data_IF_100007687662
#
_entry.id   IF_100007687662
#
_cell.length_a   1.000
_cell.length_b   1.000
_cell.length_c   1.000
_cell.angle_alpha   90.00
_cell.angle_beta   90.00
_cell.angle_gamma   90.00
#
_symmetry.space_group_name_H-M   'P 1'
#
loop_
_entity.id
_entity.type
_entity.pdbx_description
1 polymer ?
#
# COMPACT_ATOMS: atom_id res chain seq x y z
N UNK A 1 -10.47 4.85 -23.92
CA UNK A 1 -8.86 4.50 -23.68
C UNK A 1 -8.54 4.67 -22.06
N UNK A 2 -7.36 3.24 -22.55
CA UNK A 2 -6.59 3.46 -21.33
C UNK A 2 -5.56 3.72 -20.76
N UNK A 3 -5.05 4.04 -19.67
CA UNK A 3 -3.64 4.45 -19.71
C UNK A 3 -2.95 3.73 -18.79
N UNK A 4 -1.97 3.44 -18.96
CA UNK A 4 -0.59 2.48 -17.97
C UNK A 4 -0.06 4.02 -17.11
N UNK A 5 0.57 3.96 -16.29
CA UNK A 5 0.85 4.88 -15.37
C UNK A 5 1.78 4.02 -13.70
N UNK A 6 3.28 4.22 -14.16
CA UNK A 6 4.35 4.22 -13.13
C UNK A 6 4.74 5.37 -12.10
N UNK A 7 4.46 5.00 -11.22
CA UNK A 7 4.95 6.39 -9.92
C UNK A 7 5.00 5.47 -8.45
N UNK A 8 6.34 6.16 -7.66
CA UNK A 8 7.23 5.72 -6.78
C UNK A 8 6.83 7.11 -5.48
N UNK A 9 6.80 6.53 -4.62
CA UNK A 9 6.07 7.74 -3.29
C UNK A 9 7.45 7.09 -2.39
N UNK A 10 8.31 7.86 -1.70
CA UNK A 10 9.24 7.23 -0.65
C UNK A 10 8.86 8.42 0.26
N UNK A 11 9.13 7.43 1.66
CA UNK A 11 8.85 8.57 2.83
C UNK A 11 9.59 8.04 3.88
N UNK A 12 10.84 8.66 4.51
CA UNK A 12 11.47 8.49 5.80
C UNK A 12 10.68 8.01 6.69
N UNK A 13 10.68 7.01 7.46
CA UNK A 13 10.29 6.73 8.61
C UNK A 13 10.94 7.18 10.09
N UNK A 14 10.36 7.89 11.10
CA UNK A 14 10.08 8.30 12.46
C UNK A 14 11.87 7.87 12.92
N UNK A 15 12.48 8.26 13.38
CA UNK A 15 13.28 7.80 14.75
C UNK A 15 12.93 7.00 15.98
N UNK A 16 12.93 5.88 15.95
CA UNK A 16 12.61 4.64 16.92
C UNK A 16 11.46 3.75 16.36
N UNK A 17 11.07 4.24 15.33
CA UNK A 17 10.51 2.82 14.74
C UNK A 17 11.00 2.11 14.70
N UNK A 18 10.77 0.41 14.73
CA UNK A 18 11.54 -0.61 14.33
C UNK A 18 10.66 -1.92 13.27
N UNK A 19 11.80 -2.08 12.55
CA UNK A 19 10.73 -2.94 11.16
C UNK A 19 10.08 -4.14 11.33
N UNK A 20 9.84 -4.96 12.57
CA UNK A 20 9.21 -5.48 13.35
C UNK A 20 7.33 -4.75 13.21
N UNK A 21 8.13 -3.59 13.81
CA UNK A 21 6.51 -2.83 13.60
C UNK A 21 6.09 -2.26 12.31
N UNK A 22 6.61 -1.87 11.53
CA UNK A 22 6.15 -1.51 10.24
C UNK A 22 5.88 -2.53 9.74
N UNK A 23 7.02 -3.92 9.29
CA UNK A 23 6.46 -5.04 8.67
C UNK A 23 4.89 -5.52 9.40
N UNK A 24 4.88 -5.83 11.00
CA UNK A 24 3.65 -6.15 11.07
C UNK A 24 2.52 -5.04 10.97
N UNK A 25 2.71 -4.27 10.35
CA UNK A 25 1.96 -3.14 10.32
C UNK A 25 1.55 -3.17 8.60
N UNK A 26 2.12 -3.42 7.54
CA UNK A 26 2.23 -3.73 6.29
C UNK A 26 1.58 -5.11 5.95
N UNK A 27 1.58 -6.00 6.99
CA UNK A 27 1.24 -7.65 6.83
C UNK A 27 -0.31 -7.66 7.19
N UNK A 28 -0.63 -6.71 8.26
CA UNK A 28 -1.99 -6.45 8.83
C UNK A 28 -2.87 -6.37 7.46
N UNK A 29 -3.09 -6.73 6.60
CA UNK A 29 -4.05 -6.70 5.14
C UNK A 29 -5.09 -5.95 5.59
N UNK A 30 -5.91 -6.00 6.62
CA UNK A 30 -7.01 -5.74 7.15
C UNK A 30 -6.71 -3.94 7.71
N UNK A 31 -5.79 -3.85 7.94
CA UNK A 31 -5.57 -2.59 8.21
C UNK A 31 -5.04 -1.53 7.01
N UNK A 32 -4.21 -2.59 6.50
CA UNK A 32 -3.53 -1.88 4.83
C UNK A 32 -5.19 -1.43 4.16
N UNK A 33 -6.05 -2.06 3.96
CA UNK A 33 -7.01 -2.11 3.29
C UNK A 33 -7.98 -0.65 3.84
N UNK A 34 -8.10 -0.71 5.11
CA UNK A 34 -8.39 0.64 5.94
C UNK A 34 -7.60 2.08 5.61
N UNK A 35 -6.82 1.84 5.33
CA UNK A 35 -6.09 2.94 4.83
C UNK A 35 -6.88 4.29 3.69
N UNK A 36 -7.82 3.10 3.19
CA UNK A 36 -8.14 4.07 1.98
C UNK A 36 -9.75 4.37 2.18
N UNK A 37 -10.01 5.67 3.30
CA UNK A 37 -11.40 6.17 3.67
C UNK A 37 -12.63 5.64 2.57
N UNK A 38 -12.60 5.36 1.15
CA UNK A 38 -13.79 4.97 0.55
C UNK A 38 -14.22 3.48 0.99
N UNK A 39 -13.18 2.78 1.49
CA UNK A 39 -13.71 1.33 1.59
C UNK A 39 -14.75 1.28 3.05
N UNK A 40 -15.81 0.68 2.82
CA UNK A 40 -17.28 0.56 3.57
C UNK A 40 -17.46 -0.84 3.52
N UNK A 41 -16.31 -2.12 3.36
CA UNK A 41 -16.66 -3.52 3.47
C UNK A 41 -15.73 -4.02 2.80
N UNK A 42 -15.01 -4.95 3.37
CA UNK A 42 -13.89 -5.76 3.22
C UNK A 42 -14.23 -7.44 3.79
N UNK A 43 -13.79 -8.44 2.95
CA UNK A 43 -14.10 -9.73 3.69
C UNK A 43 -13.06 -10.58 2.58
N UNK A 44 -12.51 -11.93 3.77
CA UNK A 44 -11.64 -12.23 2.77
C UNK A 44 -12.33 -13.48 1.49
N UNK A 45 -11.84 -13.85 0.65
CA UNK A 45 -12.31 -14.66 -0.29
C UNK A 45 -11.28 -15.48 -0.49
N UNK A 46 -11.88 -16.72 -1.26
CA UNK A 46 -11.02 -17.79 -1.88
C UNK A 46 -10.37 -17.16 -3.20
N UNK A 47 -9.09 -17.44 -3.76
CA UNK A 47 -8.59 -17.08 -5.08
C UNK A 47 -10.04 -16.97 -6.29
N UNK A 48 -10.37 -15.82 -6.80
CA UNK A 48 -10.98 -15.85 -7.94
C UNK A 48 -10.86 -17.06 -9.06
N UNK A 49 -11.26 -17.30 -10.06
CA UNK A 49 -11.18 -18.48 -10.76
C UNK A 49 -10.56 -18.16 -11.63
N UNK A 50 -10.46 -17.33 -12.68
CA UNK A 50 -9.21 -16.53 -13.23
C UNK A 50 -8.22 -15.52 -12.56
N UNK A 51 -7.84 -15.67 -11.58
CA UNK A 51 -6.77 -15.86 -10.49
C UNK A 51 -5.34 -16.32 -11.27
N UNK A 52 -4.61 -15.28 -11.55
CA UNK A 52 -3.27 -16.09 -12.17
C UNK A 52 -2.40 -16.89 -11.16
N UNK A 53 -2.09 -17.57 -11.61
CA UNK A 53 -1.43 -18.74 -11.36
C UNK A 53 0.02 -18.46 -10.00
N UNK A 54 0.43 -17.14 -10.03
CA UNK A 54 1.72 -16.36 -9.21
C UNK A 54 0.55 -16.30 -8.50
N UNK A 55 -0.38 -15.66 -8.14
CA UNK A 55 -1.38 -15.32 -7.21
C UNK A 55 -2.10 -16.13 -6.31
N UNK A 56 -2.34 -17.41 -7.23
CA UNK A 56 -3.03 -18.50 -5.84
C UNK A 56 -2.69 -18.62 -5.32
N UNK A 57 -1.78 -18.62 -4.51
CA UNK A 57 -1.37 -18.66 -2.84
C UNK A 57 -1.35 -17.44 -1.99
N UNK A 58 -1.68 -16.13 -3.04
CA UNK A 58 -2.10 -14.67 -2.04
C UNK A 58 -3.25 -14.49 -1.59
N UNK A 59 -3.21 -13.81 -0.16
CA UNK A 59 -4.73 -13.50 0.82
C UNK A 59 -5.06 -12.79 -0.41
N UNK A 60 -6.41 -13.25 -0.50
CA UNK A 60 -7.87 -12.82 -1.52
C UNK A 60 -8.80 -12.54 -0.29
N UNK A 61 -9.24 -11.00 -1.25
CA UNK A 61 -10.17 -10.03 -0.28
C UNK A 61 -11.20 -9.43 -1.77
N UNK A 62 -12.43 -9.50 -0.96
CA UNK A 62 -13.48 -8.87 -1.61
C UNK A 62 -13.94 -7.25 -1.10
N UNK A 63 -13.70 -6.64 -1.51
CA UNK A 63 -14.14 -4.94 -1.09
C UNK A 63 -14.67 -4.08 -1.79
N UNK A 64 -15.35 -3.41 -1.25
CA UNK A 64 -16.27 -2.42 -1.55
C UNK A 64 -15.75 -0.91 -1.31
N UNK A 65 -16.18 -0.13 -2.02
CA UNK A 65 -15.68 1.21 -2.22
C UNK A 65 -16.83 2.04 -1.97
N UNK A 66 -16.97 2.93 -1.44
CA UNK A 66 -17.86 4.23 -1.64
C UNK A 66 -17.56 5.25 -2.39
N UNK A 67 -18.08 5.38 -3.53
CA UNK A 67 -17.19 6.13 -4.57
C UNK A 67 -18.23 7.24 -4.92
N UNK A 68 -18.00 8.41 -5.12
CA UNK A 68 -18.70 9.72 -6.08
C UNK A 68 -18.15 10.30 -6.87
N UNK A 69 -18.47 10.07 -8.15
CA UNK A 69 -17.98 10.34 -9.13
C UNK A 69 -19.35 12.00 -9.68
N UNK A 70 -18.60 13.17 -9.96
CA UNK A 70 -18.93 14.32 -10.20
C UNK A 70 -18.70 14.75 -11.84
N UNK A 71 -19.13 14.99 -12.77
CA UNK A 71 -19.29 15.71 -12.80
C UNK A 71 -21.13 14.78 -13.33
N UNK A 72 -22.55 14.90 -12.60
CA UNK A 72 -24.01 14.44 -12.79
C UNK A 72 -23.92 13.63 -11.74
N UNK A 73 -23.39 13.84 -10.60
CA UNK A 73 -23.68 13.02 -9.48
C UNK A 73 -24.33 11.30 -9.48
N UNK A 74 -22.90 10.38 -9.68
CA UNK A 74 -23.26 9.16 -9.64
C UNK A 74 -22.73 9.07 -8.15
N UNK A 75 -23.34 8.52 -6.85
CA UNK A 75 -23.13 7.81 -5.60
C UNK A 75 -23.17 6.24 -5.76
N UNK A 76 -22.29 5.55 -6.02
CA UNK A 76 -22.18 4.27 -5.63
C UNK A 76 -21.29 3.55 -5.02
N UNK A 77 -21.85 1.97 -4.22
CA UNK A 77 -21.18 0.90 -4.35
C UNK A 77 -20.28 0.53 -5.41
N UNK A 78 -18.63 0.44 -5.39
CA UNK A 78 -18.15 -0.44 -6.52
C UNK A 78 -17.37 -1.51 -5.62
N UNK A 79 -17.61 -2.91 -5.94
CA UNK A 79 -16.84 -4.07 -5.29
C UNK A 79 -15.97 -4.53 -6.55
N UNK A 80 -14.80 -4.75 -6.17
CA UNK A 80 -13.56 -5.60 -6.25
C UNK A 80 -12.76 -6.03 -5.60
N UNK A 81 -11.56 -7.00 -6.13
CA UNK A 81 -10.68 -8.19 -5.61
C UNK A 81 -9.56 -7.42 -5.38
N UNK A 82 -8.88 -8.26 -4.66
CA UNK A 82 -7.50 -7.72 -4.26
C UNK A 82 -6.64 -8.56 -3.70
N UNK A 83 -5.50 -8.64 -3.76
CA UNK A 83 -4.60 -10.26 -3.58
C UNK A 83 -3.11 -9.13 -2.44
N UNK A 84 -3.31 -9.87 -1.89
CA UNK A 84 -1.93 -9.73 -0.72
C UNK A 84 -1.18 -10.69 -1.03
N UNK A 85 0.25 -10.52 -1.20
CA UNK A 85 1.86 -11.44 -0.60
C UNK A 85 2.59 -10.98 0.82
N UNK A 86 2.78 -11.40 1.59
CA UNK A 86 3.56 -11.28 2.48
C UNK A 86 5.29 -10.89 1.70
N UNK A 87 5.99 -10.31 2.06
CA UNK A 87 7.39 -9.88 1.68
C UNK A 87 8.32 -9.86 2.87
N UNK A 88 9.01 -10.68 2.93
CA UNK A 88 10.63 -10.51 4.11
C UNK A 88 10.76 -9.07 4.55
N UNK A 89 10.57 -8.25 3.69
CA UNK A 89 10.98 -6.81 3.32
C UNK A 89 9.80 -5.59 2.82
N UNK A 90 8.57 -6.06 3.13
CA UNK A 90 7.03 -5.26 2.79
C UNK A 90 5.80 -6.22 2.20
N UNK A 91 5.37 -5.91 1.37
CA UNK A 91 4.08 -6.07 0.61
C UNK A 91 3.74 -6.38 -0.64
N UNK A 92 3.35 -7.21 -1.05
CA UNK A 92 2.96 -6.53 -2.56
C UNK A 92 1.46 -6.81 -2.67
N UNK A 93 0.64 -6.25 -3.32
CA UNK A 93 -0.45 -6.04 -3.85
C UNK A 93 -1.11 -5.66 -5.35
N UNK A 94 -2.00 -6.78 -5.96
CA UNK A 94 -3.18 -6.45 -6.48
C UNK A 94 -4.23 -6.23 -6.80
N UNK A 95 -4.51 -5.40 -7.61
CA UNK A 95 -6.22 -4.86 -7.43
C UNK A 95 -6.69 -5.09 -9.11
N UNK A 96 -7.68 -5.42 -8.84
CA UNK A 96 -8.70 -5.86 -9.99
C UNK A 96 -9.87 -5.31 -10.13
N UNK A 97 -10.13 -4.19 -10.84
CA UNK A 97 -11.24 -3.13 -10.41
C UNK A 97 -12.19 -2.89 -11.45
N UNK A 98 -13.37 -2.61 -11.43
CA UNK A 98 -14.42 -2.11 -12.57
C UNK A 98 -14.03 -1.26 -13.21
N UNK A 99 -14.66 -0.91 -14.42
CA UNK A 99 -13.68 -0.04 -15.51
C UNK A 99 -12.13 -0.05 -15.91
N UNK A 100 -11.77 -1.12 -15.68
CA UNK A 100 -10.49 -1.57 -15.97
C UNK A 100 -9.61 -1.34 -15.46
N UNK A 101 -9.62 -1.13 -14.09
CA UNK A 101 -8.32 -0.91 -13.16
C UNK A 101 -8.12 -1.80 -12.82
N UNK A 102 -6.45 -1.99 -12.89
CA UNK A 102 -5.95 -3.02 -13.30
C UNK A 102 -4.42 -2.56 -11.79
N UNK A 103 -4.50 -2.74 -10.56
CA UNK A 103 -3.16 -1.63 -10.53
C UNK A 103 -1.98 -2.82 -9.31
N UNK A 104 -0.67 -2.92 -9.69
CA UNK A 104 0.24 -3.16 -8.24
C UNK A 104 0.39 -2.61 -7.74
N UNK A 105 0.77 -3.19 -6.38
CA UNK A 105 1.58 -2.51 -6.02
C UNK A 105 2.60 -3.15 -4.70
N UNK A 106 4.03 -2.41 -4.93
CA UNK A 106 5.03 -3.24 -3.64
C UNK A 106 5.24 -1.89 -2.95
N UNK A 107 5.27 -2.53 -1.87
CA UNK A 107 5.49 -1.68 -0.47
C UNK A 107 7.03 -2.44 -0.23
N UNK A 108 7.90 -1.49 0.31
CA UNK A 108 9.24 -1.58 0.83
C UNK A 108 9.55 -0.93 1.88
N UNK A 109 9.95 -1.65 2.68
CA UNK A 109 10.64 -1.11 3.79
C UNK A 109 12.10 -1.44 3.73
N UNK A 110 12.63 -0.50 3.52
CA UNK A 110 14.33 -0.05 3.09
C UNK A 110 14.94 0.45 4.27
N UNK A 111 16.33 1.26 4.21
CA UNK A 111 17.43 1.55 4.83
C UNK A 111 18.04 0.64 5.80
N UNK A 112 18.92 1.41 6.89
CA UNK A 112 20.06 1.04 7.29
C UNK A 112 19.41 1.79 9.04
N UNK A 113 19.60 1.05 9.84
CA UNK A 113 19.81 1.50 11.82
C UNK A 113 21.29 1.65 12.27
N UNK A 114 21.54 2.66 13.05
CA UNK A 114 22.87 2.49 13.70
C UNK A 114 23.48 1.04 14.19
N UNK A 115 24.49 0.73 13.05
CA UNK A 115 25.16 -0.50 13.46
C UNK A 115 24.78 -1.35 12.61
N UNK A 116 23.81 -1.35 11.48
CA UNK A 116 23.27 -2.28 10.62
C UNK A 116 24.50 -1.90 8.92
N UNK A 117 24.79 -2.43 8.38
CA UNK A 117 25.51 -2.62 6.87
C UNK A 117 24.27 -1.46 6.23
N UNK A 118 24.96 -0.68 5.69
CA UNK A 118 24.15 0.62 4.89
C UNK A 118 24.18 0.18 3.31
N UNK A 119 22.34 -0.02 2.56
CA UNK A 119 22.36 -0.51 1.86
C UNK A 119 22.91 -0.15 0.21
N UNK A 120 22.98 -0.44 -0.52
CA UNK A 120 23.09 -0.25 -1.69
C UNK A 120 22.58 1.01 -2.32
N UNK A 121 23.07 1.73 -3.08
CA UNK A 121 21.88 3.15 -3.20
C UNK A 121 21.28 3.18 -4.66
N UNK A 122 20.19 3.27 -4.55
CA UNK A 122 19.12 2.96 -5.61
C UNK A 122 19.28 4.28 -6.24
N UNK A 123 19.52 4.50 -7.90
CA UNK A 123 19.99 5.90 -8.42
C UNK A 123 18.28 6.45 -8.90
N UNK A 124 18.56 8.05 -8.49
CA UNK A 124 17.19 8.83 -9.08
C UNK A 124 15.90 8.52 -7.94
N UNK A 125 16.35 7.35 -7.30
CA UNK A 125 14.67 7.49 -6.27
C UNK A 125 15.10 8.71 -4.99
N UNK A 126 16.13 8.67 -4.71
CA UNK A 126 16.28 9.96 -3.33
C UNK A 126 15.90 9.46 -2.76
N UNK A 127 16.57 8.04 -1.81
CA UNK A 127 16.26 7.96 -0.92
C UNK A 127 17.31 8.12 0.96
N UNK A 128 16.85 8.06 1.65
CA UNK A 128 17.24 8.53 2.74
C UNK A 128 18.64 7.88 2.82
N UNK A 129 19.88 8.70 3.41
CA UNK A 129 21.31 7.86 3.60
C UNK A 129 21.07 6.83 4.86
N UNK A 130 20.51 7.56 6.01
CA UNK A 130 20.58 6.83 7.15
C UNK A 130 18.47 6.88 7.54
N UNK A 131 18.47 5.29 7.96
CA UNK A 131 17.32 5.48 9.10
C UNK A 131 16.37 4.71 8.18
N UNK A 132 14.97 4.27 8.47
CA UNK A 132 14.49 3.56 7.89
C UNK A 132 13.46 4.28 6.92
N UNK A 133 12.98 4.21 5.45
CA UNK A 133 12.16 4.37 4.62
C UNK A 133 11.10 3.33 4.56
N UNK A 134 10.36 3.83 3.76
CA UNK A 134 8.94 3.19 3.32
C UNK A 134 8.78 3.19 1.68
N UNK A 135 9.31 2.42 0.88
CA UNK A 135 8.55 2.92 -0.72
C UNK A 135 7.29 2.04 -0.56
N UNK A 136 6.58 3.19 -2.06
CA UNK A 136 5.41 2.17 -2.02
C UNK A 136 5.87 2.88 -3.79
N UNK A 137 6.02 1.33 -4.76
CA UNK A 137 5.86 1.42 -6.18
C UNK A 137 4.51 1.00 -6.96
N UNK A 138 4.01 1.77 -7.79
CA UNK A 138 2.71 1.63 -8.22
C UNK A 138 3.08 1.56 -9.70
N UNK A 139 2.69 0.19 -10.26
CA UNK A 139 1.84 0.43 -11.59
C UNK A 139 0.28 0.11 -12.09
N UNK A 140 -0.28 1.15 -12.42
CA UNK A 140 -1.49 1.44 -12.76
C UNK A 140 -1.54 1.48 -14.06
N UNK A 141 -2.87 0.39 -14.70
CA UNK A 141 -3.59 0.66 -15.79
C UNK A 141 -5.08 0.92 -15.22
N UNK A 142 -5.51 1.77 -15.71
CA UNK A 142 -6.78 2.74 -15.20
C UNK A 142 -7.77 3.66 -16.63
N UNK A 143 -8.35 3.52 -16.56
CA UNK A 143 -8.93 4.47 -18.00
C UNK A 143 -8.72 6.15 -17.45
N UNK A 144 -8.42 6.79 -18.49
CA UNK A 144 -7.78 8.28 -18.72
C UNK A 144 -8.27 9.31 -17.89
N UNK A 145 -9.79 9.03 -17.89
CA UNK A 145 -10.76 10.18 -17.01
C UNK A 145 -10.47 9.73 -15.54
N UNK A 146 -10.69 8.65 -15.17
CA UNK A 146 -10.38 7.84 -13.73
C UNK A 146 -8.99 7.97 -12.99
N UNK A 147 -8.02 8.15 -14.29
CA UNK A 147 -6.73 7.66 -13.36
C UNK A 147 -5.86 8.96 -12.40
N UNK A 148 -6.68 10.10 -12.79
CA UNK A 148 -6.15 11.23 -11.80
C UNK A 148 -6.50 10.95 -10.07
N UNK A 149 -8.19 10.17 -10.23
CA UNK A 149 -8.72 10.25 -9.26
C UNK A 149 -8.01 9.00 -8.09
N UNK A 150 -7.68 7.82 -9.01
CA UNK A 150 -7.59 7.03 -8.51
C UNK A 150 -5.64 7.10 -7.83
N UNK A 151 -5.02 7.82 -8.51
CA UNK A 151 -3.92 8.25 -7.88
C UNK A 151 -3.94 8.93 -6.93
N UNK A 152 -4.62 10.07 -7.24
CA UNK A 152 -4.92 10.80 -5.66
C UNK A 152 -5.15 10.17 -4.42
N UNK A 153 -6.09 9.18 -4.53
CA UNK A 153 -6.44 8.26 -3.65
C UNK A 153 -5.56 7.77 -3.10
N UNK A 154 -4.64 6.78 -4.07
CA UNK A 154 -3.65 6.08 -3.56
C UNK A 154 -2.45 6.21 -2.90
N UNK A 155 -2.21 8.10 -2.94
CA UNK A 155 -1.29 8.51 -3.12
C UNK A 155 -1.62 9.06 -1.17
N UNK A 156 -3.43 9.20 -0.75
CA UNK A 156 -3.85 9.40 0.31
C UNK A 156 -3.47 8.45 1.25
N UNK A 157 -3.78 7.74 0.77
CA UNK A 157 -3.73 6.09 1.69
C UNK A 157 -2.76 5.81 2.01
N UNK A 158 -1.46 6.16 1.50
CA UNK A 158 0.04 5.90 1.63
C UNK A 158 -0.17 6.99 2.02
N UNK A 159 -0.02 8.11 2.95
CA UNK A 159 0.14 8.95 3.74
C UNK A 159 -0.35 8.96 5.44
N UNK A 160 -2.01 8.19 4.89
CA UNK A 160 -2.54 7.61 5.85
C UNK A 160 -1.88 7.05 6.92
N UNK A 161 -0.98 5.77 5.95
CA UNK A 161 -0.18 4.64 6.01
C UNK A 161 1.08 5.39 7.04
N UNK A 162 1.71 6.16 6.53
CA UNK A 162 3.02 6.90 7.33
C UNK A 162 2.22 7.45 8.52
N UNK A 163 1.09 8.12 8.42
CA UNK A 163 0.60 8.94 9.73
C UNK A 163 0.40 7.98 11.06
N UNK A 164 -0.04 6.50 10.57
CA UNK A 164 -0.47 5.60 11.72
C UNK A 164 0.98 5.41 12.17
N UNK A 165 2.00 4.88 11.11
CA UNK A 165 3.17 4.64 11.83
C UNK A 165 4.32 5.88 12.60
N UNK A 166 4.19 6.73 12.89
CA UNK A 166 4.99 7.79 12.83
C UNK A 166 3.54 8.30 14.38
N UNK A 167 2.09 7.72 14.79
CA UNK A 167 1.84 7.89 15.68
C UNK A 167 1.92 6.71 16.92
N UNK A 168 2.39 5.45 16.20
CA UNK A 168 2.88 4.35 17.04
C UNK A 168 3.78 5.02 17.97
N UNK A 169 4.40 5.63 19.31
CA UNK A 169 5.62 5.74 20.14
C UNK A 169 6.20 5.03 20.60
N UNK A 170 7.20 4.94 20.43
CA UNK A 170 8.07 3.85 21.11
C UNK A 170 7.79 2.93 22.37
N UNK A 171 6.94 2.18 22.46
CA UNK A 171 6.57 1.60 23.68
C UNK A 171 8.46 1.16 23.82
N UNK A 172 9.08 1.67 24.42
CA UNK A 172 10.33 0.72 24.77
C UNK A 172 10.18 0.69 26.45
N UNK A 173 10.15 -0.52 26.41
CA UNK A 173 10.09 -0.80 28.11
C UNK A 173 11.01 0.06 28.65
N UNK A 174 10.96 1.03 29.79
CA UNK A 174 11.80 1.43 30.56
C UNK A 174 12.55 0.33 31.13
N UNK A 175 13.58 0.34 30.87
CA UNK A 175 15.00 0.04 31.79
C UNK A 175 14.60 0.61 33.58
N UNK A 176 13.91 -0.19 34.18
CA UNK A 176 14.29 0.82 35.44
C UNK A 176 15.55 -0.02 36.12
N UNK A 177 16.78 1.58 36.44
CA UNK A 177 17.77 1.09 37.19
C UNK A 177 18.10 1.04 38.42
#
# INVERSE_FOLDING_TARGET
MSKRSHFTTVTPLPAGITRETVLSTLHSHTEMIDLNPLVVDRHPIKPPRDAPAEEFHCSWYSISDKVTYVPGIYTGSVDFTACFNDLPDGLQTHIYAPMGLNMRGRWTLGGSLPGEPRQPVEFGLGLPKTGLWLREDVDMKCNVVMTGFVKKTTKKSHGTLVDRLIEFPSILPKYDD
#
